data_IF_949892004354
#
_entry.id   IF_949892004354
#
_cell.length_a   1.000
_cell.length_b   1.000
_cell.length_c   1.000
_cell.angle_alpha   90.00
_cell.angle_beta   90.00
_cell.angle_gamma   90.00
#
_symmetry.space_group_name_H-M   'P 1'
#
loop_
_entity.id
_entity.type
_entity.pdbx_description
1 polymer ?
#
# COMPACT_ATOMS: atom_id res chain seq x y z
N UNK A 1 -19.33 0.18 -3.05
CA UNK A 1 -18.65 -1.07 -2.33
C UNK A 1 -17.69 -1.63 -3.10
N UNK A 2 -16.28 -1.84 -2.67
CA UNK A 2 -15.36 -2.42 -2.60
C UNK A 2 -15.06 -4.26 -3.41
N UNK A 3 -14.84 -4.53 -4.32
CA UNK A 3 -14.61 -5.49 -4.97
C UNK A 3 -13.41 -6.53 -5.35
N UNK A 4 -13.41 -7.71 -4.31
CA UNK A 4 -12.19 -8.75 -4.08
C UNK A 4 -12.69 -9.56 -4.85
N UNK A 5 -11.41 -10.06 -5.88
CA UNK A 5 -11.54 -11.78 -6.81
C UNK A 5 -10.14 -11.85 -6.28
N UNK A 6 -10.15 -13.47 -6.04
CA UNK A 6 -9.29 -14.04 -5.50
C UNK A 6 -9.49 -15.60 -6.67
N UNK A 7 -8.16 -15.98 -6.79
CA UNK A 7 -7.75 -17.06 -7.54
C UNK A 7 -6.71 -17.72 -6.59
N UNK A 8 -7.29 -18.89 -6.71
CA UNK A 8 -6.66 -20.38 -6.00
C UNK A 8 -6.10 -21.03 -7.07
N UNK A 9 -4.83 -21.46 -7.17
CA UNK A 9 -3.60 -22.22 -8.20
C UNK A 9 -2.96 -23.61 -7.53
N UNK A 10 -3.07 -24.68 -7.45
CA UNK A 10 -2.29 -25.29 -7.07
C UNK A 10 -2.56 -26.44 -6.16
N UNK A 11 -2.07 -27.91 -5.64
CA UNK A 11 -2.42 -29.08 -5.27
C UNK A 11 -2.82 -28.81 -3.80
N UNK A 12 -4.38 -29.25 -3.41
CA UNK A 12 -4.43 -28.77 -2.09
C UNK A 12 -3.51 -29.91 -0.73
N UNK A 13 -3.05 -30.84 -1.37
CA UNK A 13 -1.83 -31.42 -0.84
C UNK A 13 -0.36 -30.66 -0.57
N UNK A 14 -0.54 -29.86 -0.81
CA UNK A 14 0.62 -28.61 -0.57
C UNK A 14 0.59 -27.40 -0.97
N UNK A 15 -0.43 -27.20 -0.17
CA UNK A 15 -0.94 -26.02 0.33
C UNK A 15 0.72 -24.70 0.20
N UNK A 16 1.50 -25.21 1.15
CA UNK A 16 2.59 -24.36 1.09
C UNK A 16 3.37 -23.87 -0.33
N UNK A 17 2.56 -24.51 -1.36
CA UNK A 17 3.53 -24.27 -2.93
C UNK A 17 1.94 -23.61 -3.74
N UNK A 18 0.94 -23.15 -2.84
CA UNK A 18 -0.38 -22.77 -3.58
C UNK A 18 0.15 -21.41 -4.04
N UNK A 19 -0.81 -20.70 -5.21
CA UNK A 19 -0.35 -20.05 -5.68
C UNK A 19 -1.86 -19.23 -5.28
N UNK A 20 -1.85 -17.50 -4.76
CA UNK A 20 -3.13 -17.28 -4.85
C UNK A 20 -3.20 -15.83 -5.32
N UNK A 21 -3.88 -15.46 -6.47
CA UNK A 21 -3.91 -14.63 -7.01
C UNK A 21 -5.03 -13.13 -6.56
N UNK A 22 -5.08 -12.29 -6.17
CA UNK A 22 -5.79 -11.03 -5.85
C UNK A 22 -5.97 -10.01 -6.66
N UNK A 23 -7.05 -9.61 -6.37
CA UNK A 23 -7.59 -8.13 -6.77
C UNK A 23 -8.82 -7.42 -6.35
N UNK A 24 -8.42 -6.41 -6.03
CA UNK A 24 -8.95 -5.75 -5.07
C UNK A 24 -9.86 -4.12 -6.20
N UNK A 25 -10.39 -3.80 -6.50
CA UNK A 25 -11.04 -2.71 -7.31
C UNK A 25 -12.27 -1.84 -6.20
N UNK A 26 -12.43 -0.42 -6.72
CA UNK A 26 -13.76 -0.07 -6.31
C UNK A 26 -13.78 1.73 -6.67
N UNK A 27 -14.20 1.69 -7.55
CA UNK A 27 -14.41 3.20 -8.14
C UNK A 27 -14.86 4.52 -7.29
N UNK A 28 -15.69 4.40 -6.34
CA UNK A 28 -15.59 5.38 -5.57
C UNK A 28 -16.08 5.11 -3.83
N UNK A 29 -15.11 5.38 -3.16
CA UNK A 29 -15.19 4.63 -1.93
C UNK A 29 -15.10 5.69 -0.78
N UNK A 30 -15.50 5.81 0.52
CA UNK A 30 -15.52 7.10 1.32
C UNK A 30 -15.39 6.01 2.99
N UNK A 31 -14.42 7.09 3.33
CA UNK A 31 -13.94 6.72 4.99
C UNK A 31 -14.20 8.17 5.21
N UNK A 32 -15.21 7.94 6.59
CA UNK A 32 -15.38 9.77 6.96
C UNK A 32 -15.30 10.67 5.84
N UNK A 33 -14.56 11.53 5.67
CA UNK A 33 -14.64 12.69 4.88
C UNK A 33 -13.84 12.68 3.80
N UNK A 34 -12.94 11.23 3.62
CA UNK A 34 -12.15 11.49 2.31
C UNK A 34 -12.82 10.48 1.14
N UNK A 35 -12.92 10.75 0.42
CA UNK A 35 -13.07 9.97 -0.94
C UNK A 35 -11.93 9.39 -1.95
N UNK A 36 -12.08 8.07 -2.19
CA UNK A 36 -11.04 7.61 -2.53
C UNK A 36 -11.73 7.29 -4.04
N UNK A 37 -11.13 7.67 -5.17
CA UNK A 37 -11.46 7.52 -6.75
C UNK A 37 -10.52 6.10 -7.11
N UNK A 38 -11.81 5.20 -8.10
CA UNK A 38 -10.99 4.17 -8.81
C UNK A 38 -9.61 3.50 -8.38
N UNK A 39 -9.86 3.05 -7.21
CA UNK A 39 -9.16 2.05 -6.53
C UNK A 39 -8.87 1.18 -7.14
N UNK A 40 -7.52 0.38 -7.44
CA UNK A 40 -7.22 -0.43 -8.37
C UNK A 40 -5.73 -1.55 -7.61
N UNK A 41 -5.72 -2.47 -6.88
CA UNK A 41 -4.97 -3.07 -6.51
C UNK A 41 -4.92 -4.61 -6.74
N UNK A 42 -3.67 -5.05 -7.42
CA UNK A 42 -2.65 -6.70 -7.74
C UNK A 42 -2.12 -7.24 -6.93
N UNK A 43 -2.14 -8.41 -6.57
CA UNK A 43 -1.27 -8.85 -5.45
C UNK A 43 -1.38 -10.30 -5.83
N UNK A 44 -0.20 -10.80 -5.24
CA UNK A 44 0.01 -12.38 -5.65
C UNK A 44 1.12 -13.07 -4.86
N UNK A 45 0.99 -14.31 -4.33
CA UNK A 45 1.62 -15.20 -3.10
C UNK A 45 2.17 -16.58 -4.23
N UNK A 46 2.78 -16.34 -4.30
CA UNK A 46 3.44 -17.70 -4.76
C UNK A 46 4.84 -17.83 -4.47
N UNK A 47 5.41 -19.21 -4.44
CA UNK A 47 6.48 -19.53 -4.09
C UNK A 47 7.09 -18.96 -2.66
N UNK A 48 6.47 -18.95 -1.88
CA UNK A 48 6.53 -18.08 -0.45
C UNK A 48 6.74 -16.40 -0.60
N UNK A 49 6.73 -15.80 -1.62
CA UNK A 49 6.73 -15.10 -2.02
C UNK A 49 5.35 -13.67 -2.01
N UNK A 50 5.19 -12.71 -1.27
CA UNK A 50 4.33 -11.98 -2.19
C UNK A 50 4.61 -10.97 -2.61
N UNK A 51 4.16 -10.61 -3.76
CA UNK A 51 3.83 -9.46 -4.52
C UNK A 51 3.15 -8.38 -4.87
N UNK A 52 3.03 -7.40 -4.56
CA UNK A 52 2.21 -6.27 -5.13
C UNK A 52 2.53 -5.70 -6.12
N UNK A 53 2.10 -5.76 -7.29
CA UNK A 53 2.73 -6.13 -8.69
C UNK A 53 1.98 -3.97 -8.23
N UNK A 54 0.79 -3.66 -7.92
CA UNK A 54 -0.15 -1.88 -8.14
C UNK A 54 -0.61 -1.85 -6.98
N UNK A 55 -0.47 -1.28 -6.27
CA UNK A 55 -1.94 -0.40 -5.36
C UNK A 55 -1.77 0.87 -5.73
N UNK A 56 -2.74 1.56 -6.31
CA UNK A 56 -3.07 2.70 -6.95
C UNK A 56 -4.88 3.10 -6.73
N UNK A 57 -4.72 4.70 -6.30
CA UNK A 57 -6.03 5.38 -6.06
C UNK A 57 -5.81 6.79 -6.49
N UNK A 58 -6.74 7.71 -6.57
CA UNK A 58 -6.80 9.05 -6.27
C UNK A 58 -7.79 9.64 -5.33
N UNK A 59 -7.58 11.17 -5.18
CA UNK A 59 -8.55 11.97 -4.18
C UNK A 59 -8.48 12.90 -5.26
N UNK A 60 -9.52 13.68 -4.38
CA UNK A 60 -10.25 15.31 -5.41
C UNK A 60 -8.47 16.48 -5.39
N UNK A 61 -7.14 15.94 -4.99
CA UNK A 61 -6.07 16.82 -5.02
C UNK A 61 -5.13 16.19 -5.57
N UNK A 62 -4.79 14.40 -5.60
CA UNK A 62 -3.90 14.28 -6.54
C UNK A 62 -3.87 12.50 -6.50
N UNK A 63 -3.01 11.71 -6.67
CA UNK A 63 -2.93 10.23 -7.35
C UNK A 63 -2.10 9.11 -5.62
N UNK A 64 -2.46 8.30 -5.54
CA UNK A 64 -1.30 7.32 -5.08
C UNK A 64 -0.85 6.21 -5.89
N UNK A 65 0.38 6.05 -5.96
CA UNK A 65 0.74 4.43 -6.46
C UNK A 65 1.67 3.93 -5.90
N UNK A 66 1.24 2.53 -5.59
CA UNK A 66 2.40 1.76 -4.57
C UNK A 66 2.68 0.48 -5.05
N UNK A 67 3.69 -0.23 -5.40
CA UNK A 67 4.17 -1.58 -5.42
C UNK A 67 5.57 -2.00 -4.55
N UNK A 68 5.45 -3.61 -4.26
CA UNK A 68 6.34 -4.04 -3.35
C UNK A 68 6.03 -5.44 -3.41
N UNK A 69 7.36 -6.37 -2.52
CA UNK A 69 7.15 -7.58 -2.23
C UNK A 69 7.69 -7.96 -0.73
N UNK A 70 7.48 -8.99 -0.22
CA UNK A 70 7.89 -9.57 0.58
C UNK A 70 8.28 -11.07 0.28
N UNK A 71 9.16 -11.35 0.78
CA UNK A 71 9.88 -12.57 0.80
C UNK A 71 9.27 -13.26 2.25
N UNK A 72 9.05 -14.54 2.14
CA UNK A 72 8.65 -14.91 3.67
C UNK A 72 10.18 -15.89 4.34
N UNK A 73 11.28 -16.27 3.14
CA UNK A 73 12.29 -17.32 3.95
C UNK A 73 13.47 -15.71 4.81
N UNK A 74 13.44 -14.69 3.81
CA UNK A 74 14.52 -13.80 4.02
C UNK A 74 13.59 -13.00 5.19
N UNK A 75 12.19 -13.12 5.41
CA UNK A 75 11.42 -12.12 6.17
C UNK A 75 11.35 -10.42 5.53
N UNK A 76 11.89 -10.04 4.72
CA UNK A 76 12.62 -8.81 3.95
C UNK A 76 11.20 -8.03 2.94
N UNK A 77 10.68 -7.36 3.40
CA UNK A 77 10.03 -6.67 2.45
C UNK A 77 10.81 -5.39 1.93
N UNK A 78 10.45 -5.17 0.26
CA UNK A 78 10.97 -3.98 0.06
C UNK A 78 9.55 -3.51 -0.51
N UNK A 79 9.59 -1.55 -0.92
CA UNK A 79 8.51 -1.47 -1.64
C UNK A 79 8.65 0.11 -1.85
N UNK A 80 7.83 0.24 -2.92
CA UNK A 80 8.58 1.71 -3.67
C UNK A 80 6.47 2.72 -3.68
N UNK A 81 6.79 3.63 -2.90
CA UNK A 81 5.56 4.74 -3.08
C UNK A 81 5.93 5.81 -4.15
N UNK A 82 4.54 6.11 -4.46
CA UNK A 82 4.69 7.73 -5.07
C UNK A 82 3.42 8.17 -4.52
N UNK A 83 3.14 9.77 -4.06
CA UNK A 83 2.10 9.72 -3.38
C UNK A 83 1.71 11.23 -4.25
N UNK A 84 0.83 11.87 -4.35
CA UNK A 84 0.47 13.44 -4.26
C UNK A 84 -0.91 13.61 -3.80
N UNK A 85 -1.39 12.76 -3.10
CA UNK A 85 -2.96 12.68 -1.95
C UNK A 85 -2.98 14.17 -1.35
N UNK A 86 -4.25 14.66 -1.29
CA UNK A 86 -3.91 15.14 0.51
C UNK A 86 -3.66 14.73 1.48
N UNK A 87 -2.66 14.67 1.79
CA UNK A 87 -2.06 13.39 2.98
C UNK A 87 -2.69 13.88 4.62
N UNK A 88 -2.76 15.37 4.32
CA UNK A 88 -3.39 15.45 5.67
C UNK A 88 -4.69 14.93 5.93
N UNK A 89 -5.73 14.92 5.07
CA UNK A 89 -7.05 14.35 4.70
C UNK A 89 -6.93 13.08 5.02
N UNK A 90 -6.01 12.00 4.19
CA UNK A 90 -5.75 10.58 4.15
C UNK A 90 -5.39 10.02 5.61
N UNK A 91 -4.49 10.85 6.05
CA UNK A 91 -4.35 10.50 7.64
C UNK A 91 -5.22 10.69 8.60
N UNK A 92 -5.91 11.91 8.62
CA UNK A 92 -7.12 12.12 9.58
C UNK A 92 -7.90 10.78 9.30
N UNK A 93 -8.55 10.37 8.15
CA UNK A 93 -9.46 9.48 7.76
C UNK A 93 -9.26 7.99 8.27
N UNK A 94 -7.90 7.80 8.17
CA UNK A 94 -7.70 6.68 9.09
C UNK A 94 -6.91 6.69 10.20
N UNK A 95 -6.69 7.98 10.94
CA UNK A 95 -6.71 8.02 12.43
C UNK A 95 -5.35 7.79 12.66
N UNK A 96 -4.41 8.16 11.91
CA UNK A 96 -2.98 7.86 11.94
C UNK A 96 -2.43 9.47 11.95
N UNK A 97 -3.07 10.21 12.06
CA UNK A 97 -2.78 12.08 11.74
C UNK A 97 -2.15 12.38 12.78
N UNK A 98 -1.96 12.12 14.09
CA UNK A 98 -1.96 12.30 15.28
C UNK A 98 -0.65 12.91 15.19
N UNK A 99 0.81 12.53 14.65
CA UNK A 99 2.05 13.08 14.76
C UNK A 99 2.61 13.71 13.62
N UNK A 100 1.38 14.23 12.75
CA UNK A 100 1.53 15.58 11.85
C UNK A 100 0.27 16.35 11.52
N UNK A 101 0.32 16.05 13.05
CA UNK A 101 -1.34 17.40 12.96
C UNK A 101 -0.74 18.67 12.90
N UNK A 102 0.07 18.76 13.67
CA UNK A 102 1.31 20.28 13.59
C UNK A 102 1.28 20.51 12.28
N UNK A 103 1.45 20.01 11.18
CA UNK A 103 2.33 20.09 9.43
C UNK A 103 0.64 20.45 9.37
N UNK A 104 0.94 22.04 8.84
CA UNK A 104 0.13 22.70 7.42
C UNK A 104 0.79 22.13 6.30
N UNK A 105 0.21 21.80 5.37
CA UNK A 105 0.35 21.64 3.90
C UNK A 105 -0.60 22.58 3.31
N UNK A 106 0.27 23.76 2.27
CA UNK A 106 -0.18 25.01 1.43
C UNK A 106 -0.83 24.14 0.42
N UNK A 107 -0.33 22.92 -0.12
CA UNK A 107 -0.04 22.54 -1.16
C UNK A 107 -0.05 20.94 -1.29
N UNK A 108 -0.73 20.08 -1.71
CA UNK A 108 -0.82 18.52 -1.60
C UNK A 108 0.77 18.18 -1.83
N UNK A 109 1.49 17.02 -1.06
CA UNK A 109 2.84 17.17 -0.94
C UNK A 109 3.35 15.67 -2.19
N UNK A 110 4.24 16.53 -3.29
CA UNK A 110 4.77 15.13 -3.98
C UNK A 110 5.40 14.22 -2.57
N UNK A 111 5.57 13.09 -3.03
CA UNK A 111 6.16 11.96 -1.67
C UNK A 111 6.55 10.81 -2.42
N UNK A 112 7.99 10.56 -2.63
CA UNK A 112 8.85 9.95 -3.50
C UNK A 112 9.15 8.51 -2.31
N UNK A 113 9.01 7.17 -2.06
CA UNK A 113 9.61 6.74 -0.69
C UNK A 113 10.03 5.38 -1.59
N UNK A 114 10.91 5.28 -1.58
CA UNK A 114 11.62 3.54 -1.66
C UNK A 114 12.29 3.01 -0.14
N UNK A 115 11.93 1.99 0.13
CA UNK A 115 12.41 1.55 0.95
C UNK A 115 12.66 -0.10 1.21
N UNK A 116 13.30 -0.90 2.21
CA UNK A 116 13.07 -2.28 2.60
C UNK A 116 12.97 -2.11 3.93
N UNK A 117 12.38 -3.44 4.59
CA UNK A 117 12.37 -3.61 6.16
C UNK A 117 12.17 -4.76 6.11
N UNK A 118 12.38 -5.56 7.51
CA UNK A 118 12.50 -6.98 8.31
C UNK A 118 11.01 -7.10 9.27
N UNK A 119 10.01 -7.98 8.42
CA UNK A 119 8.81 -7.60 9.38
C UNK A 119 8.94 -8.65 10.25
N UNK A 120 8.42 -8.43 11.56
CA UNK A 120 8.43 -9.11 13.12
C UNK A 120 9.53 -9.16 13.47
N UNK A 121 10.69 -8.17 13.28
CA UNK A 121 11.74 -8.03 14.35
C UNK A 121 11.33 -7.03 15.29
N UNK A 122 12.22 -7.45 16.39
CA UNK A 122 11.34 -6.41 17.72
C UNK A 122 11.49 -5.18 17.98
N UNK A 123 12.50 -4.78 16.85
CA UNK A 123 12.88 -3.48 16.63
C UNK A 123 12.34 -2.52 15.04
N UNK A 124 11.48 -2.13 14.97
CA UNK A 124 11.04 -1.28 13.37
C UNK A 124 12.46 -0.52 13.14
N UNK A 125 13.21 -1.10 12.26
CA UNK A 125 14.15 -0.04 11.71
C UNK A 125 14.01 -0.05 10.12
N UNK A 126 13.10 0.61 8.99
CA UNK A 126 12.90 0.41 8.18
C UNK A 126 14.25 0.86 7.55
N UNK A 127 14.81 0.20 6.73
CA UNK A 127 15.91 1.26 5.58
C UNK A 127 15.28 2.01 4.29
N UNK A 128 15.02 3.08 4.45
CA UNK A 128 14.24 3.88 3.57
C UNK A 128 14.86 5.08 3.11
N UNK A 129 14.64 5.47 1.56
CA UNK A 129 15.19 7.14 1.34
C UNK A 129 13.30 7.48 1.10
N UNK A 130 13.43 8.70 1.31
CA UNK A 130 12.16 9.52 1.26
C UNK A 130 12.48 11.38 0.76
N UNK A 131 11.88 11.55 -0.46
CA UNK A 131 11.66 12.23 -1.22
C UNK A 131 10.68 13.36 -0.77
N UNK A 132 9.95 14.67 -0.48
CA UNK A 132 8.65 15.39 0.09
C UNK A 132 9.38 16.97 -0.92
N UNK A 133 8.37 16.97 -1.32
CA UNK A 133 8.19 18.44 -2.11
C UNK A 133 6.63 19.00 -2.03
N UNK A 134 6.67 20.31 -1.88
CA UNK A 134 5.32 21.17 -1.62
C UNK A 134 5.22 22.32 -2.56
#
# INVERSE_FOLDING_TARGET
PPSLQLKFSGDIAELENARVEATLRGDRLQRGSYEINNLSAGAEWNNQRLDIGYCEWSDSKGTFAARGDWNRESNTAKFQIHSTLNLKAFLDAFGVGGPILDLEFHSPPLLEIIGSMKIGAEQFRPDMIGHAAF
#
